data_IF_210251809506
#
_entry.id   IF_210251809506
#
_cell.length_a   1.000
_cell.length_b   1.000
_cell.length_c   1.000
_cell.angle_alpha   90.00
_cell.angle_beta   90.00
_cell.angle_gamma   90.00
#
_symmetry.space_group_name_H-M   'P 1'
#
loop_
_entity.id
_entity.type
_entity.pdbx_description
1 polymer ?
#
# COMPACT_ATOMS: atom_id res chain seq x y z
N UNK A 1 6.39 -14.39 3.17
CA UNK A 1 7.19 -12.57 3.96
C UNK A 1 6.17 -12.19 5.28
N UNK A 2 6.76 -11.22 6.16
CA UNK A 2 6.14 -11.12 7.37
C UNK A 2 5.54 -10.17 6.97
N UNK A 3 4.70 -9.56 7.97
CA UNK A 3 3.93 -8.14 8.09
C UNK A 3 4.55 -7.11 7.70
N UNK A 4 5.68 -7.29 8.63
CA UNK A 4 6.78 -6.17 8.57
C UNK A 4 7.30 -5.75 7.27
N UNK A 5 7.66 -6.76 6.20
CA UNK A 5 8.31 -6.78 5.47
C UNK A 5 7.22 -6.26 4.03
N UNK A 6 6.27 -7.06 4.55
CA UNK A 6 4.85 -6.13 3.32
C UNK A 6 4.94 -4.99 3.45
N UNK A 7 4.60 -4.57 4.94
CA UNK A 7 4.42 -3.09 4.89
C UNK A 7 5.32 -1.91 4.50
N UNK A 8 6.72 -2.46 4.72
CA UNK A 8 7.93 -1.91 4.00
C UNK A 8 7.97 -1.90 2.67
N UNK A 9 7.48 -3.19 1.95
CA UNK A 9 7.87 -3.52 0.44
C UNK A 9 6.82 -2.17 -0.03
N UNK A 10 5.32 -2.90 0.65
CA UNK A 10 4.34 -1.48 -0.01
C UNK A 10 4.46 0.05 0.05
N UNK A 11 5.49 0.07 1.28
CA UNK A 11 5.72 1.45 1.35
C UNK A 11 6.56 1.90 0.62
N UNK A 12 7.72 1.42 0.11
CA UNK A 12 8.71 1.59 -0.81
C UNK A 12 7.97 1.94 -2.75
N UNK A 13 6.99 0.75 -2.68
CA UNK A 13 6.48 0.77 -3.94
C UNK A 13 5.35 1.97 -4.00
N UNK A 14 5.10 2.05 -3.07
CA UNK A 14 4.21 3.53 -3.29
C UNK A 14 4.82 4.96 -3.68
N UNK A 15 6.00 5.05 -2.74
CA UNK A 15 6.40 6.31 -3.13
C UNK A 15 7.95 6.11 -4.44
N UNK A 16 8.01 4.91 -4.37
CA UNK A 16 9.18 5.11 -6.18
C UNK A 16 8.29 4.46 -7.26
N UNK A 17 6.55 3.68 -7.26
CA UNK A 17 5.79 2.81 -8.02
C UNK A 17 6.69 1.55 -8.78
N UNK A 18 6.23 0.61 -9.46
CA UNK A 18 6.73 -0.34 -9.62
C UNK A 18 7.94 -0.52 -9.89
N UNK A 19 9.14 0.32 -10.27
CA UNK A 19 10.86 0.32 -10.44
C UNK A 19 11.01 -0.22 -9.28
N UNK A 20 10.68 -0.15 -7.92
CA UNK A 20 10.97 -0.18 -6.41
C UNK A 20 11.24 -1.90 -6.44
N UNK A 21 9.97 -2.55 -7.05
CA UNK A 21 10.24 -4.14 -7.00
C UNK A 21 11.59 -4.80 -7.30
N UNK A 22 12.69 -4.42 -8.12
CA UNK A 22 14.17 -4.54 -8.36
C UNK A 22 14.73 -4.47 -7.35
N UNK A 23 14.21 -3.94 -6.13
CA UNK A 23 15.20 -3.50 -5.21
C UNK A 23 14.99 -4.37 -3.79
N UNK A 24 13.80 -5.20 -3.82
CA UNK A 24 13.41 -6.13 -3.10
C UNK A 24 13.64 -7.47 -3.13
N UNK A 25 14.13 -7.82 -2.32
CA UNK A 25 14.65 -9.35 -2.33
C UNK A 25 13.73 -10.44 -3.44
N UNK A 26 14.38 -11.67 -4.03
CA UNK A 26 13.54 -11.77 -4.78
C UNK A 26 12.26 -12.74 -3.71
N UNK A 27 12.21 -13.57 -3.36
CA UNK A 27 11.18 -13.70 -2.31
C UNK A 27 9.90 -12.41 -2.14
N UNK A 28 10.25 -11.78 -1.82
CA UNK A 28 9.32 -10.57 -1.50
C UNK A 28 9.15 -9.73 -2.92
N UNK A 29 10.15 -10.08 -3.56
CA UNK A 29 9.65 -9.20 -5.15
C UNK A 29 8.18 -10.05 -6.00
N UNK A 30 8.55 -11.73 -5.77
CA UNK A 30 7.40 -12.25 -6.52
C UNK A 30 6.54 -12.37 -5.75
N UNK A 31 6.30 -12.61 -4.62
CA UNK A 31 4.86 -12.20 -3.46
C UNK A 31 3.96 -10.84 -4.14
N UNK A 32 4.88 -9.34 -3.89
CA UNK A 32 4.27 -8.24 -3.90
C UNK A 32 4.02 -8.03 -5.53
N UNK A 33 4.73 -8.86 -6.12
CA UNK A 33 4.56 -8.80 -8.05
C UNK A 33 3.00 -9.15 -8.28
N UNK A 34 3.26 -10.38 -7.45
CA UNK A 34 1.80 -11.65 -7.81
C UNK A 34 0.31 -10.45 -7.25
N UNK A 35 0.62 -9.71 -5.61
CA UNK A 35 -0.52 -9.09 -5.27
C UNK A 35 -0.92 -7.89 -5.56
N UNK A 36 0.30 -7.28 -6.52
CA UNK A 36 0.04 -6.04 -7.31
C UNK A 36 -1.00 -6.32 -8.43
N UNK A 37 -0.53 -7.07 -9.04
CA UNK A 37 -0.97 -7.97 -10.66
C UNK A 37 -2.39 -8.38 -9.98
N UNK A 38 -2.97 -8.46 -8.87
CA UNK A 38 -4.09 -9.32 -8.11
C UNK A 38 -4.77 -7.74 -8.13
N UNK A 39 -4.13 -6.57 -7.56
CA UNK A 39 -5.15 -5.19 -7.02
C UNK A 39 -5.19 -4.82 -8.66
N UNK A 40 -4.79 -5.17 -9.63
CA UNK A 40 -4.66 -4.34 -11.02
C UNK A 40 -6.04 -4.24 -11.36
N UNK A 41 -7.13 -5.28 -10.66
CA UNK A 41 -8.78 -4.99 -11.12
C UNK A 41 -9.51 -4.46 -10.42
N UNK A 42 -9.27 -4.18 -9.20
CA UNK A 42 -10.05 -3.25 -8.76
C UNK A 42 -9.49 -2.66 -7.17
N UNK A 43 -9.21 -1.44 -6.93
CA UNK A 43 -9.34 -0.09 -5.95
C UNK A 43 -7.82 -1.11 -5.07
N UNK A 44 -6.87 -0.25 -5.38
CA UNK A 44 -5.86 -0.35 -4.01
C UNK A 44 -6.50 0.25 -2.42
N UNK A 45 -7.34 -1.01 -2.44
CA UNK A 45 -8.25 -0.60 -0.55
C UNK A 45 -7.11 -0.34 0.54
N UNK A 46 -6.19 -0.13 0.42
CA UNK A 46 -4.71 0.66 1.70
C UNK A 46 -4.54 1.95 0.59
N UNK A 47 -4.47 1.99 0.21
CA UNK A 47 -4.13 3.37 -0.96
C UNK A 47 -5.64 4.43 -0.99
N UNK A 48 -6.29 4.16 -0.86
CA UNK A 48 -7.60 4.70 -0.76
C UNK A 48 -8.13 4.78 0.93
N UNK A 49 -7.37 4.16 1.84
CA UNK A 49 -8.10 4.24 2.87
C UNK A 49 -6.84 5.30 3.52
N UNK A 50 -5.25 5.23 2.93
CA UNK A 50 -4.21 6.49 3.23
C UNK A 50 -4.75 7.68 2.73
N UNK A 51 -5.62 7.74 1.58
CA UNK A 51 -5.31 9.09 1.24
C UNK A 51 -7.14 9.60 1.57
N UNK A 52 -7.91 9.05 2.29
CA UNK A 52 -8.82 9.54 3.16
C UNK A 52 -8.19 9.86 4.64
N UNK A 53 -7.46 9.14 5.19
CA UNK A 53 -6.55 9.43 6.27
C UNK A 53 -6.03 10.71 5.97
N UNK A 54 -5.34 10.89 4.87
CA UNK A 54 -4.73 12.05 4.79
C UNK A 54 -5.42 13.37 4.65
N UNK A 55 -6.64 13.35 3.51
CA UNK A 55 -8.04 14.20 3.55
C UNK A 55 -8.42 14.67 5.01
N UNK A 56 -8.75 13.75 6.16
CA UNK A 56 -8.87 13.62 6.94
C UNK A 56 -8.19 14.79 8.29
N UNK A 57 -6.98 14.73 7.80
CA UNK A 57 -5.90 15.18 8.73
C UNK A 57 -5.55 16.28 8.25
N UNK A 58 -6.06 16.98 6.71
CA UNK A 58 -5.71 18.29 6.52
C UNK A 58 -6.44 19.26 6.71
N UNK A 59 -8.40 18.30 6.81
CA UNK A 59 -9.07 19.37 6.84
C UNK A 59 -9.62 19.01 8.49
N UNK A 60 -8.78 18.83 9.28
CA UNK A 60 -9.38 18.51 10.76
C UNK A 60 -10.43 17.48 11.38
N UNK A 61 -10.59 16.70 10.23
CA UNK A 61 -11.82 15.94 10.36
C UNK A 61 -11.74 14.31 11.20
N UNK A 62 -12.31 14.50 12.51
CA UNK A 62 -11.82 12.89 13.00
C UNK A 62 -12.17 11.93 12.59
N UNK A 63 -11.19 11.21 11.75
CA UNK A 63 -11.27 9.92 11.07
C UNK A 63 -10.82 8.96 11.61
N UNK A 64 -12.07 7.88 12.28
CA UNK A 64 -12.05 6.78 12.50
C UNK A 64 -11.47 5.69 11.02
N UNK A 65 -10.32 5.32 11.29
CA UNK A 65 -9.16 4.43 10.11
C UNK A 65 -10.02 2.72 9.92
N UNK A 66 -11.05 2.52 11.26
CA UNK A 66 -11.52 1.13 10.86
C UNK A 66 -12.71 1.11 10.32
N UNK A 67 -13.66 2.27 10.09
CA UNK A 67 -14.78 2.74 9.47
C UNK A 67 -14.98 3.29 8.67
N UNK A 68 -13.50 3.91 7.36
CA UNK A 68 -13.72 4.49 6.26
C UNK A 68 -14.01 2.79 5.23
N UNK A 69 -14.98 3.12 4.76
CA UNK A 69 -15.64 2.16 4.02
C UNK A 69 -16.19 2.71 2.58
#
# INVERSE_FOLDING_TARGET
MTRTEYHQARRLIRDNGRYALRWLPQAVRAEMDHLLFNIQDGKDRLAERADIVAYCRREGIACNVHHTR
#
